data_IF_919497585053
#
_entry.id   IF_919497585053
#
_cell.length_a   1.000
_cell.length_b   1.000
_cell.length_c   1.000
_cell.angle_alpha   90.00
_cell.angle_beta   90.00
_cell.angle_gamma   90.00
#
_symmetry.space_group_name_H-M   'P 1'
#
loop_
_entity.id
_entity.type
_entity.pdbx_description
1 polymer ?
#
# COMPACT_ATOMS: atom_id res chain seq x y z
N UNK A 1 31.29 -54.96 22.69
CA UNK A 1 30.20 -54.51 22.60
C UNK A 1 30.11 -53.24 23.43
N UNK A 2 29.76 -52.03 23.07
CA UNK A 2 29.85 -50.70 23.64
C UNK A 2 28.56 -49.92 22.68
N UNK A 3 27.36 -49.83 23.65
CA UNK A 3 26.00 -49.36 23.24
C UNK A 3 26.56 -48.00 22.00
N UNK A 4 26.48 -47.76 21.04
CA UNK A 4 26.18 -46.15 20.67
C UNK A 4 24.52 -45.55 20.94
N UNK A 5 24.50 -44.87 21.99
CA UNK A 5 23.62 -44.12 22.25
C UNK A 5 23.43 -42.95 21.31
N UNK A 6 22.81 -44.01 20.13
CA UNK A 6 22.06 -42.76 19.27
C UNK A 6 20.58 -41.60 19.85
N UNK A 7 20.90 -40.30 19.44
CA UNK A 7 19.32 -39.64 19.86
C UNK A 7 18.71 -39.05 18.23
N UNK A 8 17.53 -38.96 18.05
CA UNK A 8 16.65 -39.35 17.04
C UNK A 8 17.10 -38.09 15.83
N UNK A 9 18.08 -37.40 16.69
CA UNK A 9 18.54 -36.27 15.00
C UNK A 9 19.98 -35.93 14.57
N UNK A 10 20.63 -37.47 14.42
CA UNK A 10 21.43 -37.62 13.51
C UNK A 10 22.85 -36.70 13.85
N UNK A 11 23.13 -36.10 15.14
CA UNK A 11 24.06 -35.36 15.42
C UNK A 11 25.07 -36.41 15.99
N UNK A 12 25.98 -36.48 15.39
CA UNK A 12 27.14 -37.21 15.66
C UNK A 12 27.72 -36.48 17.23
N UNK A 13 26.88 -37.30 18.44
CA UNK A 13 27.34 -36.50 19.58
C UNK A 13 27.92 -37.95 20.76
N UNK A 14 29.00 -38.30 20.27
CA UNK A 14 29.82 -39.22 20.65
C UNK A 14 31.53 -38.80 21.33
N UNK A 15 31.53 -37.85 22.27
CA UNK A 15 32.49 -38.38 22.99
C UNK A 15 34.17 -38.85 22.44
N UNK A 16 34.89 -37.95 23.19
CA UNK A 16 36.45 -38.14 23.11
C UNK A 16 37.23 -37.68 21.87
N UNK A 17 37.26 -36.27 21.77
CA UNK A 17 38.09 -35.73 20.68
C UNK A 17 39.12 -34.56 21.62
N UNK A 18 40.18 -34.67 21.17
CA UNK A 18 41.46 -33.97 22.60
C UNK A 18 41.31 -32.74 22.47
N UNK A 19 40.29 -32.14 21.76
CA UNK A 19 40.17 -30.57 22.39
C UNK A 19 38.77 -30.37 21.97
N UNK A 20 37.52 -30.60 22.90
CA UNK A 20 35.96 -29.76 22.44
C UNK A 20 36.21 -28.50 23.12
N UNK A 21 36.40 -27.31 22.57
CA UNK A 21 36.05 -25.93 22.70
C UNK A 21 35.19 -25.95 24.17
N UNK A 22 35.07 -25.33 25.27
CA UNK A 22 34.09 -25.07 26.21
C UNK A 22 33.02 -24.17 25.71
N UNK A 23 33.86 -23.06 24.98
CA UNK A 23 32.47 -22.41 24.11
C UNK A 23 31.58 -22.78 23.46
N UNK A 24 31.73 -24.04 22.74
CA UNK A 24 31.52 -24.30 21.94
C UNK A 24 29.90 -25.31 22.70
N UNK A 25 30.38 -25.63 23.59
CA UNK A 25 29.83 -26.86 24.94
C UNK A 25 28.49 -26.09 25.15
N UNK A 26 28.87 -24.46 26.01
CA UNK A 26 28.48 -23.93 26.48
C UNK A 26 27.31 -23.31 25.35
N UNK A 27 27.56 -22.88 23.96
CA UNK A 27 26.38 -22.46 22.97
C UNK A 27 25.67 -23.77 22.89
N UNK A 28 25.94 -24.82 22.73
CA UNK A 28 24.67 -25.32 21.86
C UNK A 28 24.07 -26.22 23.32
N UNK A 29 24.35 -25.53 24.37
CA UNK A 29 23.55 -25.75 25.53
C UNK A 29 22.36 -24.61 25.29
N UNK A 30 21.96 -23.65 25.02
CA UNK A 30 21.73 -22.35 24.75
C UNK A 30 20.28 -22.91 23.92
N UNK A 31 19.11 -22.94 24.58
CA UNK A 31 18.02 -23.74 24.04
C UNK A 31 17.31 -23.02 22.35
N UNK A 32 17.84 -21.85 22.30
CA UNK A 32 17.97 -21.02 20.71
C UNK A 32 18.43 -21.96 19.91
N UNK A 33 19.67 -22.30 20.50
CA UNK A 33 20.67 -22.76 19.23
C UNK A 33 20.33 -24.36 19.29
N UNK A 34 19.90 -25.36 20.22
CA UNK A 34 19.04 -26.09 20.47
C UNK A 34 18.14 -26.43 19.57
N UNK A 35 17.16 -25.58 19.41
CA UNK A 35 15.97 -25.70 18.85
C UNK A 35 16.47 -25.47 17.22
N UNK A 36 17.22 -24.35 17.30
CA UNK A 36 17.69 -23.85 15.97
C UNK A 36 18.52 -24.97 15.12
N UNK A 37 19.11 -25.89 15.93
CA UNK A 37 19.73 -26.75 15.35
C UNK A 37 18.97 -28.55 15.18
N UNK A 38 18.04 -28.62 15.78
CA UNK A 38 16.84 -29.02 15.71
C UNK A 38 15.67 -29.18 14.55
N UNK A 39 15.73 -28.13 14.46
CA UNK A 39 14.66 -27.49 13.12
C UNK A 39 15.48 -27.44 12.13
N UNK A 40 16.77 -27.14 12.14
CA UNK A 40 17.98 -27.25 11.10
C UNK A 40 17.91 -29.01 10.39
N UNK A 41 17.95 -29.94 11.39
CA UNK A 41 17.99 -31.26 11.43
C UNK A 41 16.39 -31.94 10.74
N UNK A 42 15.99 -31.21 10.98
CA UNK A 42 13.97 -31.94 11.11
C UNK A 42 14.06 -31.55 9.28
N UNK A 43 13.97 -30.28 8.85
CA UNK A 43 14.32 -29.74 7.48
C UNK A 43 14.54 -30.52 6.49
N UNK A 44 16.33 -30.58 6.69
CA UNK A 44 17.12 -31.58 6.17
C UNK A 44 16.75 -32.69 6.15
N UNK A 45 16.36 -33.46 7.12
CA UNK A 45 15.74 -35.07 7.53
C UNK A 45 14.21 -34.84 5.99
N UNK A 46 13.62 -33.76 5.96
CA UNK A 46 12.44 -34.05 4.97
C UNK A 46 13.15 -33.70 3.40
N UNK A 47 13.99 -33.52 3.57
CA UNK A 47 14.88 -32.54 2.34
C UNK A 47 15.26 -34.13 1.55
N UNK A 48 15.91 -35.22 2.65
CA UNK A 48 17.01 -36.28 2.69
C UNK A 48 15.86 -37.77 2.50
N UNK A 49 14.93 -37.44 2.89
CA UNK A 49 13.55 -38.34 2.46
C UNK A 49 12.86 -38.30 1.42
N UNK A 50 13.16 -37.23 1.16
CA UNK A 50 11.72 -36.64 -0.35
C UNK A 50 11.92 -37.61 -1.33
N UNK A 51 12.91 -37.86 -1.87
CA UNK A 51 13.31 -39.30 -2.89
C UNK A 51 14.09 -39.77 -2.62
N UNK A 52 14.48 -41.57 -3.21
CA UNK A 52 15.56 -42.02 -3.22
C UNK A 52 16.63 -42.27 -3.43
N UNK A 53 16.94 -41.10 -4.51
CA UNK A 53 18.15 -40.50 -5.06
C UNK A 53 19.27 -39.73 -4.06
N UNK A 54 18.28 -38.68 -3.70
CA UNK A 54 18.28 -37.51 -2.84
C UNK A 54 18.73 -38.32 -1.38
N UNK A 55 18.09 -39.12 -1.29
CA UNK A 55 18.12 -39.50 0.42
C UNK A 55 19.79 -40.94 0.23
N UNK A 56 19.99 -41.45 -0.89
CA UNK A 56 21.14 -42.16 -1.15
C UNK A 56 22.64 -41.38 -1.44
N UNK A 57 22.08 -39.78 -1.86
CA UNK A 57 23.24 -39.42 -2.51
C UNK A 57 23.24 -38.66 -1.03
N UNK A 58 22.56 -37.95 -0.37
CA UNK A 58 23.06 -37.64 0.80
C UNK A 58 23.43 -38.32 2.04
N UNK A 59 23.01 -39.37 2.47
CA UNK A 59 23.30 -40.30 3.27
C UNK A 59 24.67 -40.78 2.89
N UNK A 60 25.28 -40.98 1.35
CA UNK A 60 26.66 -41.18 1.10
C UNK A 60 27.54 -40.25 1.51
N UNK A 61 27.06 -38.40 0.87
CA UNK A 61 27.77 -37.55 1.66
C UNK A 61 28.34 -37.93 3.18
N UNK A 62 27.03 -37.93 3.93
CA UNK A 62 26.97 -38.17 5.87
C UNK A 62 28.26 -39.21 5.86
N UNK A 63 28.21 -40.12 5.13
CA UNK A 63 28.82 -41.28 5.36
C UNK A 63 30.32 -40.81 5.04
N UNK A 64 30.69 -40.16 3.88
CA UNK A 64 31.93 -39.71 3.57
C UNK A 64 32.58 -38.90 4.76
N UNK A 65 31.77 -37.85 4.91
CA UNK A 65 32.35 -37.12 6.34
C UNK A 65 32.62 -37.88 7.92
N UNK A 66 31.53 -38.95 7.98
CA UNK A 66 32.25 -39.56 9.23
C UNK A 66 33.29 -40.18 9.30
N UNK A 67 33.24 -40.95 7.74
CA UNK A 67 34.37 -41.34 7.71
C UNK A 67 35.67 -40.77 7.49
N UNK A 68 35.56 -39.51 6.75
CA UNK A 68 37.11 -38.48 6.97
C UNK A 68 36.76 -38.48 8.41
N UNK A 69 36.00 -37.92 9.56
CA UNK A 69 36.52 -37.76 10.55
C UNK A 69 37.16 -38.86 11.29
N UNK A 70 36.69 -40.31 11.11
CA UNK A 70 37.23 -41.59 11.69
C UNK A 70 38.52 -41.88 11.59
N UNK A 71 39.11 -41.63 9.87
CA UNK A 71 40.42 -41.71 9.39
C UNK A 71 41.14 -40.44 9.83
N UNK A 72 40.45 -39.33 9.78
CA UNK A 72 41.50 -37.77 10.22
C UNK A 72 42.09 -37.98 11.99
N UNK A 73 41.18 -38.45 12.73
CA UNK A 73 41.54 -38.37 13.63
C UNK A 73 42.60 -38.90 14.40
N UNK A 74 43.31 -39.55 14.07
CA UNK A 74 45.24 -40.23 14.28
C UNK A 74 46.01 -38.82 13.24
N UNK A 75 45.51 -38.61 12.19
CA UNK A 75 46.38 -37.75 11.69
C UNK A 75 46.34 -36.16 12.24
N UNK A 76 44.91 -35.67 12.45
CA UNK A 76 44.71 -34.24 13.35
C UNK A 76 45.28 -33.92 14.91
N UNK A 77 45.72 -35.40 15.12
CA UNK A 77 46.26 -35.42 16.52
C UNK A 77 47.20 -34.85 17.21
N UNK A 78 48.29 -34.95 16.13
CA UNK A 78 49.93 -34.02 16.18
C UNK A 78 49.61 -32.86 15.89
N UNK A 79 48.58 -32.22 15.06
CA UNK A 79 48.26 -30.93 14.59
C UNK A 79 47.66 -30.42 16.24
N UNK A 80 46.42 -30.71 16.50
CA UNK A 80 45.83 -30.60 17.64
C UNK A 80 46.81 -30.03 18.63
N UNK A 81 47.39 -30.76 19.26
CA UNK A 81 48.54 -30.46 20.53
C UNK A 81 49.42 -29.60 19.98
N UNK A 82 49.90 -29.19 18.63
CA UNK A 82 50.53 -27.73 18.44
C UNK A 82 49.59 -26.81 18.65
N UNK A 83 47.92 -26.48 18.05
CA UNK A 83 47.51 -25.33 17.93
C UNK A 83 46.73 -25.10 19.39
N UNK A 84 46.72 -26.25 20.68
CA UNK A 84 45.74 -26.61 21.99
C UNK A 84 46.05 -25.27 22.48
N UNK A 85 47.58 -24.42 22.60
CA UNK A 85 47.80 -23.19 23.23
C UNK A 85 46.80 -21.75 22.54
N UNK A 86 46.98 -22.00 20.84
CA UNK A 86 46.23 -20.92 20.70
C UNK A 86 44.87 -21.31 20.65
N UNK A 87 43.93 -22.11 20.15
CA UNK A 87 42.85 -22.84 20.53
C UNK A 87 42.13 -22.43 22.05
N UNK A 88 43.24 -22.76 23.23
CA UNK A 88 42.33 -21.97 24.41
C UNK A 88 42.82 -20.91 24.80
N UNK A 89 43.49 -20.59 24.26
CA UNK A 89 43.22 -18.32 24.60
C UNK A 89 41.85 -18.11 23.30
N UNK A 90 41.86 -18.63 22.62
CA UNK A 90 40.48 -18.14 21.90
C UNK A 90 39.29 -18.90 22.43
N UNK A 91 39.45 -19.75 23.08
CA UNK A 91 38.21 -20.43 23.52
C UNK A 91 37.79 -19.87 24.89
N UNK A 92 39.28 -19.24 25.61
CA UNK A 92 38.80 -18.26 26.71
C UNK A 92 38.10 -16.80 26.31
N UNK A 93 38.68 -16.22 25.41
CA UNK A 93 38.08 -14.88 24.67
C UNK A 93 36.26 -15.13 24.48
N UNK A 94 36.28 -16.32 23.85
CA UNK A 94 34.60 -16.80 23.16
C UNK A 94 33.72 -16.86 24.56
N UNK A 95 34.09 -17.68 25.46
CA UNK A 95 33.88 -17.95 27.01
C UNK A 95 33.43 -16.48 27.93
N UNK A 96 34.91 -15.63 27.73
CA UNK A 96 34.33 -14.19 28.16
C UNK A 96 32.86 -13.18 27.25
N UNK A 97 33.46 -13.31 26.34
CA UNK A 97 32.40 -12.59 25.26
C UNK A 97 31.27 -13.53 25.56
N UNK A 98 30.72 -15.07 25.78
CA UNK A 98 29.33 -15.63 25.66
C UNK A 98 29.17 -14.94 27.34
N UNK A 99 30.17 -15.25 28.65
CA UNK A 99 29.35 -14.70 29.65
C UNK A 99 28.76 -13.28 29.81
N UNK A 100 29.56 -12.01 28.87
CA UNK A 100 29.22 -10.61 28.58
C UNK A 100 27.81 -10.44 27.83
N UNK A 101 27.30 -11.53 27.10
CA UNK A 101 26.19 -11.64 26.20
C UNK A 101 25.46 -11.95 27.39
N UNK A 102 25.51 -13.13 27.90
CA UNK A 102 24.76 -13.69 29.24
C UNK A 102 24.10 -12.63 30.11
N UNK A 103 25.22 -11.80 30.52
CA UNK A 103 24.46 -10.69 31.64
C UNK A 103 24.04 -9.48 31.15
N UNK A 104 23.91 -9.47 29.92
CA UNK A 104 23.64 -8.15 28.94
C UNK A 104 22.43 -8.85 28.19
N UNK A 105 22.07 -10.09 28.08
CA UNK A 105 21.09 -10.56 27.60
C UNK A 105 20.65 -11.69 28.28
N UNK A 106 20.15 -12.22 29.30
CA UNK A 106 19.69 -12.39 30.28
C UNK A 106 18.45 -13.81 29.17
N UNK A 107 17.94 -13.37 28.28
CA UNK A 107 17.12 -13.92 27.54
C UNK A 107 17.31 -15.01 27.03
N UNK A 108 18.62 -15.01 26.56
CA UNK A 108 19.52 -15.87 25.37
C UNK A 108 19.29 -17.17 26.66
N UNK A 109 19.21 -17.50 27.81
CA UNK A 109 18.74 -18.64 28.50
C UNK A 109 17.38 -19.41 28.45
N UNK A 110 16.71 -18.41 28.75
CA UNK A 110 15.44 -18.83 28.47
C UNK A 110 15.16 -19.88 26.74
N UNK A 111 13.88 -20.45 27.08
CA UNK A 111 13.32 -21.41 25.69
C UNK A 111 12.49 -20.23 24.79
N UNK A 112 12.85 -20.58 23.82
CA UNK A 112 11.94 -19.35 22.96
C UNK A 112 10.55 -19.37 23.31
N UNK A 113 9.73 -20.28 23.73
CA UNK A 113 8.36 -20.60 23.76
C UNK A 113 8.16 -19.73 24.85
N UNK A 114 9.01 -19.48 26.09
CA UNK A 114 8.35 -19.02 27.35
C UNK A 114 8.63 -17.76 27.43
N UNK A 115 9.97 -16.99 26.51
CA UNK A 115 10.15 -15.86 26.09
C UNK A 115 9.39 -15.33 25.60
N UNK A 116 8.68 -16.04 24.39
CA UNK A 116 7.42 -15.38 23.38
C UNK A 116 6.32 -15.06 24.56
N UNK A 117 5.59 -15.87 25.58
CA UNK A 117 4.73 -15.59 26.32
C UNK A 117 5.01 -14.67 27.61
N UNK A 118 6.83 -14.77 27.79
CA UNK A 118 6.88 -13.45 28.54
C UNK A 118 6.21 -12.14 27.84
N UNK A 119 6.88 -12.23 26.73
CA UNK A 119 6.82 -10.83 25.95
C UNK A 119 5.69 -10.25 25.90
N UNK A 120 4.57 -11.46 25.64
CA UNK A 120 2.87 -11.45 25.39
C UNK A 120 2.64 -11.07 26.37
N UNK A 121 2.81 -11.35 27.62
CA UNK A 121 2.32 -11.21 28.42
C UNK A 121 2.90 -9.93 29.43
N UNK A 122 3.69 -9.86 29.50
CA UNK A 122 4.31 -7.97 30.01
C UNK A 122 3.47 -6.68 28.86
N UNK A 123 3.61 -6.69 27.35
CA UNK A 123 2.96 -6.06 26.35
C UNK A 123 1.63 -6.28 26.88
N UNK A 124 0.66 -7.45 26.92
CA UNK A 124 -0.31 -7.63 27.31
C UNK A 124 -0.66 -6.75 28.64
N UNK A 125 -0.31 -6.68 29.76
CA UNK A 125 -0.32 -5.95 30.54
C UNK A 125 0.03 -4.76 30.95
N UNK A 126 1.20 -3.63 29.87
CA UNK A 126 1.62 -2.95 29.87
C UNK A 126 0.31 -2.19 29.27
N UNK A 127 -0.16 -2.72 28.02
CA UNK A 127 -1.65 -2.20 27.33
C UNK A 127 -2.65 -1.88 28.54
N UNK A 128 -3.16 -3.02 28.80
CA UNK A 128 -4.00 -2.84 29.60
C UNK A 128 -4.04 -2.36 30.77
N UNK A 129 -2.73 -1.92 31.72
CA UNK A 129 -2.64 -1.37 32.61
C UNK A 129 -2.74 0.48 32.36
N UNK A 130 -1.82 0.72 31.02
CA UNK A 130 -1.22 1.78 30.49
C UNK A 130 -1.83 2.61 29.40
N UNK A 131 -1.88 1.75 28.54
CA UNK A 131 -2.45 2.33 26.80
C UNK A 131 -4.16 2.37 27.23
N UNK A 132 -4.82 0.99 27.68
CA UNK A 132 -6.40 1.40 27.56
C UNK A 132 -7.19 2.42 28.59
N UNK A 133 -6.60 2.77 29.81
CA UNK A 133 -6.81 3.75 30.55
C UNK A 133 -6.67 4.72 29.75
N UNK A 134 -5.97 5.20 29.66
CA UNK A 134 -5.58 6.53 28.33
C UNK A 134 -6.16 6.54 27.29
N UNK A 135 -6.84 5.54 26.85
CA UNK A 135 -7.43 5.57 25.48
C UNK A 135 -8.65 5.68 25.86
N UNK A 136 -9.18 5.21 27.00
CA UNK A 136 -10.87 5.37 27.75
C UNK A 136 -10.62 6.61 28.51
N UNK A 137 -9.84 7.13 29.18
CA UNK A 137 -9.38 8.65 29.05
C UNK A 137 -10.04 9.63 28.19
N UNK A 138 -8.92 9.61 26.60
CA UNK A 138 -8.94 10.29 25.91
C UNK A 138 -10.69 10.26 25.02
N UNK A 139 -10.99 9.38 24.94
CA UNK A 139 -12.53 8.73 24.37
C UNK A 139 -13.41 9.41 24.95
N UNK A 140 -13.64 9.66 26.14
CA UNK A 140 -14.63 9.98 27.18
C UNK A 140 -14.52 11.78 27.07
N UNK A 141 -13.34 12.27 26.89
CA UNK A 141 -13.08 13.83 26.19
C UNK A 141 -13.47 14.37 24.86
N UNK A 142 -13.48 12.96 23.49
CA UNK A 142 -13.73 12.85 22.85
C UNK A 142 -15.24 13.59 22.19
N UNK A 143 -15.57 11.87 23.03
CA UNK A 143 -16.90 11.77 22.65
C UNK A 143 -18.30 12.67 22.42
N UNK A 144 -18.04 13.17 23.40
CA UNK A 144 -19.17 14.67 23.44
C UNK A 144 -18.70 15.82 22.77
N UNK A 145 -17.39 15.80 22.08
CA UNK A 145 -17.45 16.86 21.94
C UNK A 145 -17.77 16.49 20.18
N UNK A 146 -17.48 15.35 19.70
CA UNK A 146 -17.68 14.68 18.21
C UNK A 146 -19.57 14.51 18.28
N UNK A 147 -20.09 14.59 19.16
CA UNK A 147 -21.52 13.61 19.47
C UNK A 147 -22.29 15.75 19.61
N UNK A 148 -21.45 16.40 20.08
CA UNK A 148 -21.93 18.09 19.78
C UNK A 148 -21.73 18.49 18.38
N UNK A 149 -20.70 18.12 17.46
CA UNK A 149 -20.18 18.11 16.39
C UNK A 149 -21.26 17.69 15.38
N UNK A 150 -21.85 16.34 15.10
CA UNK A 150 -22.79 15.91 14.81
C UNK A 150 -24.73 16.18 14.94
N UNK A 151 -24.71 16.65 16.28
CA UNK A 151 -25.85 17.07 16.59
C UNK A 151 -25.74 18.43 15.74
N UNK A 152 -24.70 19.11 15.75
CA UNK A 152 -24.73 20.46 15.34
C UNK A 152 -25.18 20.56 13.62
N UNK A 153 -24.06 19.55 12.75
CA UNK A 153 -24.56 19.03 11.06
C UNK A 153 -26.37 18.75 11.25
N UNK A 154 -26.21 17.62 11.96
CA UNK A 154 -27.84 17.05 11.82
C UNK A 154 -28.90 18.32 11.87
N UNK A 155 -28.66 19.94 12.50
CA UNK A 155 -29.53 20.61 12.57
C UNK A 155 -29.00 21.94 11.21
N UNK A 156 -27.93 22.02 10.28
CA UNK A 156 -27.41 22.52 8.97
C UNK A 156 -29.17 22.25 8.74
N UNK A 157 -28.83 21.22 8.13
CA UNK A 157 -30.39 20.37 6.89
C UNK A 157 -31.56 21.28 7.13
N UNK A 158 -32.01 21.24 8.11
CA UNK A 158 -33.45 21.81 8.50
C UNK A 158 -33.55 23.56 8.18
N UNK A 159 -32.22 24.02 8.85
CA UNK A 159 -32.12 25.57 8.54
C UNK A 159 -31.43 25.97 7.49
N UNK A 160 -31.05 25.24 6.12
CA UNK A 160 -31.08 25.19 5.01
C UNK A 160 -32.47 25.15 4.20
N UNK A 161 -33.40 24.28 4.54
CA UNK A 161 -34.50 24.05 4.20
C UNK A 161 -35.55 25.27 4.54
N UNK A 162 -35.53 25.73 5.49
CA UNK A 162 -35.91 26.94 6.11
C UNK A 162 -35.42 28.00 5.39
N UNK A 163 -34.39 28.78 5.36
CA UNK A 163 -33.35 29.36 4.45
C UNK A 163 -34.20 29.50 2.97
N UNK A 164 -34.01 28.60 2.53
CA UNK A 164 -34.63 27.81 1.29
C UNK A 164 -35.79 28.63 0.65
N UNK A 165 -36.82 27.55 1.68
CA UNK A 165 -38.23 28.07 1.69
C UNK A 165 -38.77 29.70 2.18
N UNK A 166 -38.04 30.29 2.91
CA UNK A 166 -37.95 31.45 3.16
C UNK A 166 -37.65 32.72 1.81
N UNK A 167 -36.24 32.17 1.20
CA UNK A 167 -35.70 32.79 -0.16
C UNK A 167 -36.64 32.62 -1.51
N UNK A 168 -36.96 31.64 -1.60
CA UNK A 168 -37.85 31.23 -2.68
C UNK A 168 -39.33 31.97 -3.20
N UNK A 169 -40.13 32.50 -2.46
CA UNK A 169 -41.15 33.35 -2.55
C UNK A 169 -40.77 34.56 -2.94
N UNK A 170 -39.93 35.32 -2.11
CA UNK A 170 -38.99 36.82 -2.59
C UNK A 170 -38.51 36.61 -4.06
N UNK A 171 -37.93 35.63 -4.38
CA UNK A 171 -37.24 35.35 -5.70
C UNK A 171 -38.09 35.17 -6.54
N UNK A 172 -39.27 34.66 -6.62
CA UNK A 172 -40.26 34.65 -7.44
C UNK A 172 -40.79 35.97 -7.89
N UNK A 173 -41.37 36.80 -6.40
CA UNK A 173 -41.80 37.86 -6.60
C UNK A 173 -41.02 39.21 -7.00
N UNK A 174 -39.69 38.83 -7.10
CA UNK A 174 -39.00 39.97 -7.70
C UNK A 174 -39.28 39.05 -9.37
N UNK A 175 -39.32 37.83 -9.50
CA UNK A 175 -39.45 37.44 -11.09
C UNK A 175 -40.44 38.38 -11.61
N UNK A 176 -41.50 38.12 -10.81
CA UNK A 176 -42.72 38.65 -11.37
C UNK A 176 -42.86 39.85 -11.52
N UNK A 177 -42.33 40.84 -10.81
CA UNK A 177 -42.29 42.11 -10.86
C UNK A 177 -41.42 42.72 -11.79
N UNK A 178 -40.00 42.18 -12.12
CA UNK A 178 -39.33 41.92 -12.94
C UNK A 178 -39.60 41.49 -14.41
N UNK A 179 -40.09 40.84 -14.64
CA UNK A 179 -40.76 39.91 -16.11
C UNK A 179 -41.34 41.41 -17.09
N UNK A 180 -42.51 41.79 -16.62
CA UNK A 180 -43.62 42.83 -17.53
C UNK A 180 -42.52 44.01 -17.57
N UNK A 181 -41.58 44.18 -16.95
CA UNK A 181 -40.98 45.62 -17.25
C UNK A 181 -39.56 44.85 -18.84
N UNK A 182 -39.66 43.39 -18.09
CA UNK A 182 -38.29 43.06 -19.22
C UNK A 182 -38.87 43.15 -20.92
N UNK A 183 -39.87 42.21 -20.75
CA UNK A 183 -41.04 42.02 -22.03
C UNK A 183 -41.04 43.24 -23.25
N UNK A 184 -41.83 44.27 -23.32
CA UNK A 184 -41.59 45.41 -24.08
C UNK A 184 -40.22 46.03 -24.25
N UNK A 185 -39.32 45.54 -23.31
CA UNK A 185 -37.83 46.24 -24.11
C UNK A 185 -37.08 45.47 -24.23
N UNK A 186 -37.77 44.11 -24.69
CA UNK A 186 -36.98 42.47 -25.58
C UNK A 186 -37.49 42.92 -27.16
N UNK A 187 -39.12 43.04 -26.53
CA UNK A 187 -40.02 43.35 -28.18
C UNK A 187 -39.13 44.85 -29.25
N UNK A 188 -38.73 46.11 -28.25
CA UNK A 188 -38.27 46.81 -29.19
C UNK A 188 -36.99 46.39 -29.71
N UNK A 189 -36.51 46.05 -29.09
CA UNK A 189 -35.52 45.20 -28.93
C UNK A 189 -35.20 44.68 -30.46
N UNK A 190 -36.88 43.52 -30.63
CA UNK A 190 -36.93 42.97 -31.60
C UNK A 190 -36.91 43.82 -32.70
N UNK A 191 -38.38 44.57 -32.82
CA UNK A 191 -38.57 45.32 -33.82
C UNK A 191 -37.49 46.22 -34.43
N UNK A 192 -36.59 46.46 -33.80
CA UNK A 192 -35.18 47.60 -34.19
C UNK A 192 -34.49 46.72 -35.28
N UNK A 193 -34.27 45.64 -34.54
CA UNK A 193 -33.53 44.19 -35.33
C UNK A 193 -34.07 44.24 -36.16
N UNK A 194 -35.58 43.98 -36.67
CA UNK A 194 -36.35 43.86 -38.09
C UNK A 194 -36.11 45.46 -38.36
N UNK A 195 -36.46 46.22 -38.28
CA UNK A 195 -35.80 47.85 -39.26
C UNK A 195 -34.47 47.75 -39.91
N UNK A 196 -33.71 46.85 -39.24
CA UNK A 196 -32.37 47.38 -39.03
C UNK A 196 -32.08 46.27 -40.27
N UNK A 197 -32.50 45.04 -40.28
CA UNK A 197 -32.25 44.11 -41.49
C UNK A 197 -33.58 44.46 -43.02
N UNK A 198 -34.04 45.26 -42.68
CA UNK A 198 -34.94 45.39 -43.72
C UNK A 198 -34.31 47.07 -44.12
N UNK A 199 -33.79 47.73 -43.54
CA UNK A 199 -32.61 48.78 -44.21
C UNK A 199 -31.60 48.02 -45.08
N UNK A 200 -30.70 47.04 -44.17
CA UNK A 200 -29.67 46.35 -44.96
C UNK A 200 -30.20 45.47 -46.17
N UNK A 201 -31.46 45.21 -46.20
CA UNK A 201 -32.05 44.60 -47.61
C UNK A 201 -31.89 45.46 -48.33
N UNK A 202 -32.64 46.80 -47.86
CA UNK A 202 -32.49 48.25 -49.26
C UNK A 202 -31.80 48.73 -49.62
N UNK A 203 -30.60 48.56 -48.58
CA UNK A 203 -29.12 49.08 -49.28
C UNK A 203 -28.44 48.18 -50.03
N UNK A 204 -28.31 46.63 -50.06
CA UNK A 204 -28.15 45.73 -50.67
C UNK A 204 -28.41 45.93 -52.39
N UNK A 205 -30.08 46.06 -52.39
CA UNK A 205 -30.46 46.15 -53.66
C UNK A 205 -30.55 47.46 -54.56
N UNK A 206 -29.86 48.29 -53.81
CA UNK A 206 -30.06 49.97 -54.92
C UNK A 206 -28.90 50.27 -55.40
N UNK A 207 -28.45 48.88 -55.93
CA UNK A 207 -27.02 48.86 -57.09
C UNK A 207 -26.75 48.03 -58.40
N UNK A 208 -28.49 47.34 -58.51
CA UNK A 208 -28.32 46.52 -59.57
C UNK A 208 -29.26 47.30 -60.82
N UNK A 209 -28.76 47.68 -61.43
CA UNK A 209 -29.86 47.46 -62.94
C UNK A 209 -30.33 46.42 -63.56
N UNK A 210 -31.99 46.52 -63.29
CA UNK A 210 -32.62 44.96 -63.31
C UNK A 210 -32.62 45.25 -64.83
N UNK A 211 -31.85 44.52 -66.01
CA UNK A 211 -32.27 44.31 -67.28
C UNK A 211 -33.44 43.16 -67.52
N UNK A 212 -34.35 43.49 -67.73
CA UNK A 212 -36.39 42.63 -67.68
C UNK A 212 -35.67 41.06 -68.02
N UNK A 213 -36.13 40.36 -67.37
CA UNK A 213 -36.59 39.09 -67.21
C UNK A 213 -37.98 38.53 -66.14
N UNK A 214 -38.90 38.96 -66.33
CA UNK A 214 -39.84 38.34 -66.37
C UNK A 214 -40.12 36.81 -65.48
N UNK A 215 -40.08 36.63 -64.29
CA UNK A 215 -40.34 35.36 -63.82
C UNK A 215 -38.95 35.04 -62.52
N UNK A 216 -40.36 34.84 -61.35
CA UNK A 216 -40.07 34.86 -59.88
C UNK A 216 -38.71 34.30 -59.62
N UNK A 217 -37.47 35.09 -59.71
CA UNK A 217 -35.86 35.08 -58.93
C UNK A 217 -35.55 36.44 -58.72
N UNK A 218 -36.22 36.94 -57.41
CA UNK A 218 -35.67 38.14 -56.64
C UNK A 218 -34.39 38.24 -56.09
N UNK A 219 -33.46 36.86 -56.55
CA UNK A 219 -32.47 37.06 -56.07
C UNK A 219 -31.15 37.19 -57.02
N UNK A 220 -30.19 37.39 -57.04
CA UNK A 220 -28.81 38.40 -58.23
C UNK A 220 -27.99 36.82 -57.79
N UNK A 221 -27.44 36.33 -59.01
CA UNK A 221 -26.75 35.12 -58.78
C UNK A 221 -25.69 35.03 -57.64
N UNK A 222 -24.77 36.51 -57.68
CA UNK A 222 -23.76 36.41 -56.37
C UNK A 222 -24.46 36.46 -55.32
N UNK A 223 -25.39 37.09 -55.16
CA UNK A 223 -26.61 37.08 -53.51
C UNK A 223 -26.25 35.01 -53.35
N UNK A 224 -27.27 34.49 -54.62
CA UNK A 224 -27.25 33.47 -54.30
C UNK A 224 -26.20 32.68 -53.84
N UNK A 225 -24.81 32.65 -54.80
CA UNK A 225 -23.64 32.18 -54.14
C UNK A 225 -22.58 32.46 -52.51
N UNK A 226 -23.06 33.66 -52.01
CA UNK A 226 -22.63 34.12 -50.94
C UNK A 226 -23.76 33.67 -49.99
N UNK A 227 -24.98 33.43 -50.29
CA UNK A 227 -25.69 32.74 -49.43
C UNK A 227 -25.27 31.19 -49.08
N UNK A 228 -25.14 30.10 -50.47
CA UNK A 228 -24.41 29.37 -50.24
C UNK A 228 -23.04 29.17 -49.40
N UNK A 229 -22.38 29.60 -49.96
CA UNK A 229 -21.17 30.03 -48.83
C UNK A 229 -21.57 30.04 -47.42
N UNK A 230 -22.53 31.22 -47.32
CA UNK A 230 -22.66 31.01 -45.80
C UNK A 230 -23.42 29.92 -44.94
N UNK A 231 -24.19 29.20 -45.77
CA UNK A 231 -24.49 27.89 -45.37
C UNK A 231 -23.94 26.83 -45.10
N UNK A 232 -22.51 26.82 -46.58
CA UNK A 232 -21.89 25.88 -45.88
C UNK A 232 -21.00 26.01 -44.74
N UNK A 233 -20.43 27.43 -44.23
CA UNK A 233 -19.78 27.72 -43.07
C UNK A 233 -20.38 27.33 -42.14
N UNK A 234 -21.79 26.95 -41.96
CA UNK A 234 -22.67 27.08 -40.70
C UNK A 234 -22.84 25.35 -40.53
N UNK A 235 -23.35 25.53 -41.56
CA UNK A 235 -22.69 23.42 -41.04
C UNK A 235 -21.67 22.73 -40.98
N UNK A 236 -20.94 23.53 -41.46
CA UNK A 236 -18.89 22.81 -40.82
C UNK A 236 -19.37 23.38 -39.44
N UNK A 237 -19.59 24.80 -39.27
CA UNK A 237 -19.10 25.35 -37.60
C UNK A 237 -20.20 24.17 -36.82
N UNK A 238 -20.83 23.43 -37.70
CA UNK A 238 -22.12 22.71 -36.46
C UNK A 238 -21.47 21.29 -36.59
N UNK A 239 -20.79 21.07 -37.26
CA UNK A 239 -20.20 19.68 -37.47
C UNK A 239 -18.64 20.10 -36.59
N UNK A 240 -17.93 20.46 -36.24
CA UNK A 240 -17.34 20.87 -35.67
C UNK A 240 -17.64 20.69 -34.04
N UNK A 241 -18.38 21.77 -33.72
CA UNK A 241 -18.95 21.20 -32.43
C UNK A 241 -19.82 20.02 -32.22
N UNK A 242 -20.50 19.09 -32.92
CA UNK A 242 -20.67 18.27 -32.35
C UNK A 242 -19.65 16.45 -32.47
N UNK A 243 -18.50 17.13 -32.55
CA UNK A 243 -17.65 16.26 -32.71
C UNK A 243 -16.18 16.72 -31.68
N UNK A 244 -16.42 17.85 -30.83
CA UNK A 244 -15.85 18.03 -30.19
C UNK A 244 -16.93 18.09 -28.43
#
# INVERSE_FOLDING_TARGET
>A
MAAQQTNANGVLVSSNYPTCMESVNRISKLPVVESTIQTATNIYGKVKDYNSVTNWTLTTAESTVNMAVEVGKPIATPVIKNLEGPIKKVDTVLCSGLDYVESKMPAVKLPPSELLLQIYTSTKDYVTNHVTPAVETARSYAEPAIGRARSAMDAVEPALERARNAVEPALERARNAVEPLVEPVVERAQALRENVMQKVDEYLHRGHEHDGHEGDALECEECKQVRQKLIEEEERKQQERTQS
#
